data_IF_790597462585
#
_entry.id   IF_790597462585
#
_cell.length_a   1.000
_cell.length_b   1.000
_cell.length_c   1.000
_cell.angle_alpha   90.00
_cell.angle_beta   90.00
_cell.angle_gamma   90.00
#
_symmetry.space_group_name_H-M   'P 1'
#
loop_
_entity.id
_entity.type
_entity.pdbx_description
1 polymer ?
#
# COMPACT_ATOMS: atom_id res chain seq x y z
N UNK A 1 -40.03 16.92 -39.06
CA UNK A 1 -39.17 15.90 -38.85
C UNK A 1 -37.72 16.01 -38.90
N UNK A 2 -37.67 16.55 -37.72
CA UNK A 2 -36.06 16.49 -37.08
C UNK A 2 -35.10 15.50 -36.80
N UNK A 3 -34.47 14.85 -37.17
CA UNK A 3 -33.79 14.17 -36.62
C UNK A 3 -32.78 14.13 -35.59
N UNK A 4 -33.12 13.20 -34.21
CA UNK A 4 -32.35 13.64 -32.69
C UNK A 4 -30.71 13.76 -33.24
N UNK A 5 -29.98 14.59 -32.86
CA UNK A 5 -28.56 14.63 -32.88
C UNK A 5 -28.09 13.35 -31.82
N UNK A 6 -27.18 12.16 -32.30
CA UNK A 6 -26.76 11.61 -31.34
C UNK A 6 -25.29 12.08 -30.68
N UNK A 7 -25.18 12.23 -29.59
CA UNK A 7 -23.92 12.78 -29.00
C UNK A 7 -22.85 12.07 -29.24
N UNK A 8 -21.83 12.53 -29.65
CA UNK A 8 -20.44 12.39 -30.55
C UNK A 8 -19.85 12.23 -29.10
N UNK A 9 -19.46 11.05 -28.41
CA UNK A 9 -18.40 10.52 -27.61
C UNK A 9 -17.05 10.80 -28.01
N UNK A 10 -16.41 11.88 -27.86
CA UNK A 10 -15.33 12.23 -28.05
C UNK A 10 -13.97 11.22 -28.12
N UNK A 11 -13.29 10.39 -28.50
CA UNK A 11 -12.23 9.61 -27.85
C UNK A 11 -11.29 9.91 -27.00
N UNK A 12 -11.42 11.37 -26.63
CA UNK A 12 -9.85 12.29 -25.89
C UNK A 12 -9.44 11.67 -24.74
N UNK A 13 -10.31 10.78 -23.83
CA UNK A 13 -10.13 10.57 -22.56
C UNK A 13 -9.19 9.18 -22.22
N UNK A 14 -8.79 7.92 -23.54
CA UNK A 14 -8.52 6.90 -23.03
C UNK A 14 -7.16 7.10 -23.34
N UNK A 15 -6.08 8.07 -23.52
CA UNK A 15 -4.86 8.05 -23.51
C UNK A 15 -4.23 8.42 -22.40
N UNK A 16 -5.36 9.46 -21.40
CA UNK A 16 -4.68 10.19 -20.58
C UNK A 16 -5.13 9.11 -19.15
N UNK A 17 -5.95 8.37 -19.65
CA UNK A 17 -6.29 7.06 -18.52
C UNK A 17 -5.00 5.93 -18.88
N UNK A 18 -5.02 5.54 -19.40
CA UNK A 18 -3.58 4.90 -20.15
C UNK A 18 -2.02 5.52 -19.29
N UNK A 19 -2.17 6.53 -19.60
CA UNK A 19 -0.18 7.26 -19.10
C UNK A 19 -1.09 7.23 -17.86
N UNK A 20 -1.85 8.15 -17.13
CA UNK A 20 -1.91 7.65 -15.58
C UNK A 20 -1.60 6.69 -15.09
N UNK A 21 -2.43 5.31 -15.73
CA UNK A 21 -2.28 4.06 -15.21
C UNK A 21 -1.04 3.11 -15.49
N UNK A 22 -0.01 3.64 -16.40
CA UNK A 22 1.19 3.62 -16.67
C UNK A 22 2.43 4.02 -15.87
N UNK A 23 1.88 5.64 -15.11
CA UNK A 23 3.12 6.67 -14.19
C UNK A 23 2.76 5.69 -13.21
N UNK A 24 1.28 5.22 -12.43
CA UNK A 24 0.85 4.63 -11.07
C UNK A 24 1.81 2.95 -11.21
N UNK A 25 1.92 2.51 -12.40
CA UNK A 25 2.30 1.14 -12.15
C UNK A 25 3.58 1.58 -11.87
N UNK A 26 4.67 2.10 -12.74
CA UNK A 26 5.95 2.37 -12.74
C UNK A 26 6.37 3.00 -10.99
N UNK A 27 5.16 3.54 -10.39
CA UNK A 27 5.64 3.78 -8.65
C UNK A 27 5.25 2.65 -8.36
N UNK A 28 4.42 2.29 -8.03
CA UNK A 28 4.55 0.89 -7.80
C UNK A 28 5.00 -0.26 -7.83
N UNK A 29 5.28 -0.06 -8.90
CA UNK A 29 6.51 -1.16 -8.96
C UNK A 29 7.95 -0.75 -8.43
N UNK A 30 8.21 0.85 -8.38
CA UNK A 30 9.42 1.23 -7.57
C UNK A 30 8.90 1.24 -5.84
N UNK A 31 8.20 1.34 -5.56
CA UNK A 31 7.68 1.21 -4.13
C UNK A 31 8.03 -0.49 -3.83
N UNK A 32 7.80 -1.31 -4.75
CA UNK A 32 7.19 -2.48 -4.44
C UNK A 32 8.73 -3.31 -3.74
N UNK A 33 9.90 -2.48 -3.85
CA UNK A 33 11.46 -3.03 -3.71
C UNK A 33 12.46 -2.04 -3.18
N UNK A 34 12.40 -2.69 -1.74
CA UNK A 34 13.62 -1.87 -0.71
C UNK A 34 14.93 -1.51 -1.80
N UNK A 35 15.15 -1.99 -2.73
CA UNK A 35 16.74 -1.90 -3.50
C UNK A 35 16.07 -0.80 -4.41
N UNK A 36 15.19 -0.91 -4.91
CA UNK A 36 14.69 -0.05 -5.91
C UNK A 36 14.58 1.27 -5.17
N UNK A 37 13.77 1.94 -4.33
CA UNK A 37 13.62 3.03 -3.40
C UNK A 37 15.03 3.40 -3.13
N UNK A 38 16.00 2.43 -2.14
CA UNK A 38 17.59 2.77 -2.16
C UNK A 38 17.96 3.92 -3.23
N UNK A 39 18.40 2.72 -4.26
CA UNK A 39 18.70 3.27 -5.95
C UNK A 39 18.17 4.28 -6.18
N UNK A 40 16.95 4.90 -6.14
CA UNK A 40 15.76 5.78 -6.84
C UNK A 40 16.35 7.16 -6.22
N UNK A 41 16.09 6.54 -4.55
CA UNK A 41 16.88 7.93 -3.90
C UNK A 41 18.08 8.83 -4.18
N UNK A 42 18.92 7.04 -3.71
CA UNK A 42 20.63 8.06 -4.55
C UNK A 42 20.99 8.17 -5.66
N UNK A 43 20.00 7.64 -6.49
CA UNK A 43 20.16 8.60 -8.16
C UNK A 43 19.71 10.16 -7.81
N UNK A 44 18.69 9.96 -7.11
CA UNK A 44 17.92 11.73 -7.35
C UNK A 44 18.82 11.93 -6.85
N UNK A 45 19.58 11.75 -5.46
CA UNK A 45 20.30 12.78 -5.27
C UNK A 45 22.09 13.39 -6.09
N UNK A 46 22.54 12.31 -7.19
CA UNK A 46 23.24 12.28 -7.90
C UNK A 46 22.58 13.44 -8.64
N UNK A 47 21.05 13.29 -9.43
CA UNK A 47 20.58 13.94 -10.55
C UNK A 47 20.38 15.51 -9.89
N UNK A 48 19.78 15.22 -9.17
CA UNK A 48 19.49 16.98 -7.89
C UNK A 48 20.78 17.83 -7.81
N UNK A 49 22.06 16.56 -7.55
CA UNK A 49 23.20 17.63 -7.30
C UNK A 49 23.93 18.23 -8.65
N UNK A 50 23.91 17.46 -9.89
CA UNK A 50 24.07 17.84 -10.89
C UNK A 50 23.47 19.05 -11.54
N UNK A 51 22.14 19.19 -11.38
CA UNK A 51 21.42 19.77 -11.62
C UNK A 51 21.43 21.31 -11.14
N UNK A 52 21.43 21.16 -9.71
CA UNK A 52 22.13 22.39 -9.11
C UNK A 52 23.49 23.10 -9.18
N UNK A 53 24.71 22.61 -9.44
CA UNK A 53 25.76 22.72 -9.81
C UNK A 53 25.65 23.49 -11.38
N UNK A 54 24.75 23.05 -12.21
CA UNK A 54 24.54 23.43 -13.15
C UNK A 54 24.12 24.82 -12.99
N UNK A 55 22.94 24.98 -11.86
CA UNK A 55 22.05 25.98 -12.31
C UNK A 55 22.99 27.35 -10.79
N UNK A 56 23.68 26.78 -10.29
CA UNK A 56 24.14 27.98 -9.46
C UNK A 56 25.56 28.18 -9.14
N UNK A 57 26.05 27.49 -10.31
CA UNK A 57 27.76 27.12 -10.65
C UNK A 57 28.41 26.80 -9.22
N UNK A 58 28.30 25.88 -8.24
CA UNK A 58 28.86 25.51 -7.48
C UNK A 58 29.58 24.27 -7.55
N UNK A 59 30.77 24.46 -6.81
CA UNK A 59 31.32 23.20 -6.68
C UNK A 59 30.48 21.72 -6.98
N UNK A 60 30.85 20.48 -7.28
CA UNK A 60 30.33 19.21 -6.96
C UNK A 60 29.86 18.67 -5.80
N UNK A 61 31.20 19.16 -5.00
CA UNK A 61 31.16 18.17 -3.59
C UNK A 61 30.19 19.43 -2.84
N UNK A 62 29.62 20.70 -2.90
CA UNK A 62 28.43 21.59 -2.40
C UNK A 62 27.33 21.26 -2.55
N UNK A 63 27.47 20.90 -4.27
CA UNK A 63 26.07 20.90 -4.46
C UNK A 63 25.61 19.04 -4.37
N UNK A 64 26.43 18.31 -4.27
CA UNK A 64 25.77 17.11 -4.09
C UNK A 64 25.55 17.18 -1.69
N UNK A 65 26.39 18.15 -1.56
CA UNK A 65 25.74 18.12 -0.08
C UNK A 65 24.47 18.73 -0.22
N UNK A 66 24.08 19.96 -0.85
CA UNK A 66 22.82 20.77 -0.87
C UNK A 66 21.74 19.73 -1.52
N UNK A 67 21.89 18.86 -2.35
CA UNK A 67 21.01 17.66 -2.39
C UNK A 67 20.80 16.51 -1.44
N UNK A 68 21.76 16.45 -0.70
CA UNK A 68 21.52 15.13 0.48
C UNK A 68 20.64 16.03 1.59
N UNK A 69 21.22 16.96 1.70
CA UNK A 69 20.70 17.66 3.50
C UNK A 69 18.76 18.24 2.90
N UNK A 70 19.21 18.58 1.21
CA UNK A 70 17.30 19.08 1.33
C UNK A 70 16.51 17.71 0.79
N UNK A 71 17.41 16.21 0.33
CA UNK A 71 16.72 15.06 0.01
C UNK A 71 16.27 14.48 1.45
N UNK A 72 17.00 14.69 2.51
CA UNK A 72 17.20 13.69 3.68
C UNK A 72 16.21 14.84 4.73
N UNK A 73 15.67 15.86 4.11
CA UNK A 73 14.52 16.94 4.61
C UNK A 73 15.09 17.84 6.16
N UNK A 74 16.62 17.40 6.18
CA UNK A 74 17.13 18.23 7.06
C UNK A 74 17.01 19.84 7.48
N UNK A 75 17.67 20.17 5.54
CA UNK A 75 17.50 21.67 5.84
C UNK A 75 18.10 22.55 6.29
N UNK A 76 19.64 21.94 6.45
CA UNK A 76 20.61 23.19 7.38
C UNK A 76 20.32 24.52 6.90
N UNK A 77 20.26 25.19 5.68
CA UNK A 77 20.14 26.38 5.02
C UNK A 77 21.75 27.26 4.95
N UNK A 78 22.74 26.54 5.08
CA UNK A 78 24.38 26.67 4.80
C UNK A 78 24.14 26.93 3.03
N UNK A 79 23.88 26.08 2.39
CA UNK A 79 23.83 26.22 0.95
C UNK A 79 22.25 25.83 0.68
N UNK A 80 21.81 27.07 -0.22
CA UNK A 80 20.47 27.14 -1.11
C UNK A 80 20.28 27.71 -2.45
N UNK A 81 19.66 27.79 -3.01
CA UNK A 81 19.29 28.15 -4.66
C UNK A 81 18.93 29.30 -4.40
N UNK A 82 20.01 30.10 -5.06
CA UNK A 82 19.88 31.76 -5.13
C UNK A 82 19.45 32.27 -5.89
N UNK A 83 19.59 31.77 -7.35
CA UNK A 83 19.09 31.62 -9.06
C UNK A 83 17.97 31.08 -8.76
N UNK A 84 16.60 31.77 -10.03
CA UNK A 84 15.13 31.86 -10.18
C UNK A 84 15.23 30.44 -10.56
N UNK A 85 16.41 29.44 -11.70
CA UNK A 85 16.11 28.19 -11.99
C UNK A 85 17.07 27.70 -11.07
N UNK A 86 17.40 28.01 -9.68
CA UNK A 86 17.59 26.95 -8.76
C UNK A 86 16.88 26.63 -7.55
N UNK A 87 16.08 27.72 -7.89
CA UNK A 87 14.82 27.42 -6.96
C UNK A 87 13.71 26.78 -7.77
N UNK A 88 13.20 27.20 -8.97
CA UNK A 88 12.19 26.15 -9.78
C UNK A 88 12.71 24.55 -10.12
N UNK A 89 14.01 24.08 -10.10
CA UNK A 89 14.62 23.14 -9.59
C UNK A 89 14.15 22.51 -8.22
N UNK A 90 14.75 23.00 -7.22
CA UNK A 90 14.80 22.60 -5.98
C UNK A 90 12.95 22.97 -5.41
N UNK A 91 12.33 22.98 -6.00
CA UNK A 91 10.60 22.63 -5.54
C UNK A 91 10.26 21.35 -5.62
N UNK A 92 10.49 20.68 -7.03
CA UNK A 92 10.25 19.68 -7.30
C UNK A 92 10.55 18.15 -6.15
N UNK A 93 12.21 18.61 -6.04
CA UNK A 93 12.88 17.73 -5.48
C UNK A 93 12.03 17.51 -3.58
N UNK A 94 11.87 18.57 -3.52
CA UNK A 94 11.20 19.02 -2.08
C UNK A 94 9.83 18.55 -2.01
N UNK A 95 8.89 18.38 -2.93
CA UNK A 95 7.54 18.04 -2.72
C UNK A 95 8.04 16.74 -3.04
N UNK A 96 8.72 15.96 -3.91
CA UNK A 96 8.95 14.60 -4.36
C UNK A 96 9.20 13.44 -2.87
N UNK A 97 9.90 14.42 -2.19
CA UNK A 97 10.66 13.78 -0.90
C UNK A 97 9.78 13.74 0.59
N UNK A 98 8.98 14.65 0.16
CA UNK A 98 7.88 14.76 0.98
C UNK A 98 6.75 14.19 1.46
N UNK A 99 6.14 14.52 0.07
CA UNK A 99 5.13 13.56 -0.55
C UNK A 99 5.31 11.86 -0.97
N UNK A 100 6.02 11.70 -1.54
CA UNK A 100 6.44 10.64 -1.83
C UNK A 100 7.31 9.56 -1.13
N UNK A 101 9.16 10.04 -1.34
CA UNK A 101 9.72 8.97 -0.74
C UNK A 101 9.58 9.04 0.94
N UNK A 102 9.36 10.02 1.75
CA UNK A 102 9.35 9.63 3.44
C UNK A 102 8.43 8.65 3.59
N UNK A 103 7.20 9.08 3.25
CA UNK A 103 5.55 8.04 3.41
C UNK A 103 6.47 6.66 2.83
N UNK A 104 6.84 6.45 1.56
CA UNK A 104 6.99 5.17 1.31
C UNK A 104 7.54 4.08 2.30
N UNK A 105 9.17 5.21 2.02
CA UNK A 105 10.04 5.01 3.16
C UNK A 105 9.32 4.08 5.14
N UNK A 106 8.51 4.81 5.40
CA UNK A 106 8.04 4.59 6.70
C UNK A 106 7.09 3.89 6.18
N UNK A 107 6.00 3.38 5.50
CA UNK A 107 5.16 2.60 4.93
C UNK A 107 6.13 1.29 5.24
N UNK A 108 7.45 1.28 4.49
CA UNK A 108 7.72 0.13 4.04
C UNK A 108 8.25 -0.75 5.81
N UNK A 109 9.04 0.43 6.59
CA UNK A 109 9.23 0.26 7.99
C UNK A 109 8.23 -0.30 9.06
N UNK A 110 7.39 0.62 8.87
CA UNK A 110 6.09 -0.41 9.44
C UNK A 110 5.66 -1.33 9.45
N UNK A 111 5.52 -1.55 8.08
CA UNK A 111 5.17 -3.37 7.79
C UNK A 111 5.85 -4.42 8.13
N UNK A 112 7.42 -3.93 8.57
CA UNK A 112 8.18 -5.11 9.41
C UNK A 112 8.21 -4.73 10.85
N UNK A 113 7.84 -4.13 11.19
CA UNK A 113 7.78 -4.01 13.07
C UNK A 113 6.05 -3.97 13.56
N UNK A 114 5.39 -4.21 12.35
CA UNK A 114 3.82 -4.70 12.82
C UNK A 114 4.28 -6.47 13.00
N UNK A 115 4.00 -7.10 14.21
CA UNK A 115 3.75 -8.31 14.34
C UNK A 115 2.13 -7.96 13.92
N UNK A 116 2.21 -9.30 13.53
CA UNK A 116 0.52 -9.90 13.03
C UNK A 116 -0.09 -10.42 14.38
N UNK A 117 -0.37 -9.56 15.13
CA UNK A 117 -0.97 -10.47 16.41
C UNK A 117 -2.34 -11.28 15.98
N UNK A 118 -3.07 -10.70 14.97
CA UNK A 118 -3.84 -10.96 14.93
C UNK A 118 -4.45 -12.03 13.14
N UNK A 119 -2.87 -12.26 12.53
CA UNK A 119 -3.31 -13.21 11.48
C UNK A 119 -3.37 -14.64 11.78
N UNK A 120 -4.18 -14.92 11.95
CA UNK A 120 -4.86 -15.78 12.60
C UNK A 120 -4.72 -16.82 10.88
N UNK A 121 -3.61 -17.92 11.45
CA UNK A 121 -3.34 -18.52 10.08
C UNK A 121 -3.93 -19.79 9.73
N UNK A 122 -4.80 -19.86 8.88
CA UNK A 122 -5.21 -20.73 8.50
C UNK A 122 -5.49 -22.04 9.10
N UNK A 123 -4.56 -22.50 9.55
CA UNK A 123 -3.90 -23.75 10.37
C UNK A 123 -4.24 -23.49 11.49
N UNK A 124 -4.22 -22.35 12.20
CA UNK A 124 -5.33 -22.18 13.32
C UNK A 124 -6.16 -22.16 13.43
N UNK A 125 -7.42 -21.49 12.46
CA UNK A 125 -8.36 -21.43 12.22
C UNK A 125 -8.87 -22.82 11.86
N UNK A 126 -8.57 -23.75 11.01
CA UNK A 126 -8.64 -25.17 10.99
C UNK A 126 -8.38 -25.89 12.30
N UNK A 127 -7.56 -25.80 12.72
CA UNK A 127 -7.22 -26.90 14.36
C UNK A 127 -8.45 -26.15 15.13
N UNK A 128 -8.71 -25.04 15.70
CA UNK A 128 -10.14 -24.63 16.48
C UNK A 128 -11.37 -25.14 15.90
N UNK A 129 -11.48 -24.96 14.48
CA UNK A 129 -12.38 -25.85 13.60
C UNK A 129 -12.92 -27.27 14.16
N UNK A 130 -11.53 -28.17 14.19
CA UNK A 130 -11.55 -29.34 14.55
C UNK A 130 -11.82 -29.64 16.30
N UNK A 131 -11.15 -28.90 16.68
CA UNK A 131 -11.47 -28.74 18.22
C UNK A 131 -13.03 -28.39 18.49
N UNK A 132 -13.35 -27.54 17.78
CA UNK A 132 -15.02 -27.32 18.11
C UNK A 132 -15.45 -28.21 17.79
N UNK A 133 -15.84 -29.39 16.63
CA UNK A 133 -15.95 -30.19 16.25
C UNK A 133 -15.74 -31.84 17.46
N UNK A 134 -14.50 -31.45 17.67
CA UNK A 134 -14.36 -32.83 18.86
C UNK A 134 -15.13 -32.79 20.32
N UNK A 135 -15.13 -31.26 20.33
CA UNK A 135 -15.79 -31.06 21.73
C UNK A 135 -17.11 -31.76 21.62
N UNK A 136 -17.87 -30.52 20.30
CA UNK A 136 -19.53 -31.87 19.85
C UNK A 136 -19.55 -32.65 20.15
N UNK A 137 -19.01 -33.69 19.55
CA UNK A 137 -18.63 -35.08 19.53
C UNK A 137 -19.08 -35.69 21.00
N UNK A 138 -17.98 -35.26 21.95
CA UNK A 138 -17.70 -35.97 23.61
C UNK A 138 -18.71 -35.68 23.87
N UNK A 139 -19.73 -34.51 23.92
CA UNK A 139 -20.69 -33.78 24.59
C UNK A 139 -21.86 -34.32 24.01
N UNK A 140 -22.41 -34.79 22.96
CA UNK A 140 -23.25 -35.23 22.17
C UNK A 140 -22.83 -36.98 22.74
N UNK A 141 -21.75 -37.59 22.96
CA UNK A 141 -21.71 -38.67 23.55
C UNK A 141 -22.08 -38.89 24.87
N UNK A 142 -21.37 -37.89 25.31
CA UNK A 142 -22.51 -37.54 27.21
C UNK A 142 -23.37 -37.40 27.53
N UNK A 143 -23.92 -36.56 26.79
CA UNK A 143 -25.63 -36.61 26.69
C UNK A 143 -26.49 -37.71 26.37
N UNK A 144 -25.88 -38.62 25.35
CA UNK A 144 -26.52 -40.05 25.18
C UNK A 144 -26.30 -41.25 26.28
N UNK A 145 -25.10 -40.88 26.80
CA UNK A 145 -24.67 -41.75 28.05
C UNK A 145 -25.73 -41.51 29.17
N UNK A 146 -25.94 -39.92 29.66
CA UNK A 146 -26.70 -39.84 30.65
C UNK A 146 -28.64 -39.41 30.63
N UNK A 147 -28.82 -40.07 29.19
CA UNK A 147 -30.01 -39.74 28.75
C UNK A 147 -30.14 -38.43 28.33
N UNK A 148 -29.91 -37.79 28.31
CA UNK A 148 -30.17 -36.06 28.48
C UNK A 148 -30.46 -35.56 26.85
N UNK A 149 -31.42 -35.39 26.44
CA UNK A 149 -31.90 -34.86 24.52
C UNK A 149 -31.08 -33.17 24.62
N UNK A 150 -30.43 -33.56 23.58
CA UNK A 150 -29.97 -32.10 23.02
C UNK A 150 -30.46 -31.28 22.85
N UNK A 151 -30.43 -29.77 23.36
CA UNK A 151 -31.50 -28.28 22.88
C UNK A 151 -31.82 -28.33 21.15
N UNK A 152 -33.07 -28.32 21.01
CA UNK A 152 -33.39 -28.24 19.26
C UNK A 152 -32.54 -27.97 18.04
N UNK A 153 -32.15 -26.10 18.68
CA UNK A 153 -31.07 -25.73 18.12
C UNK A 153 -30.00 -26.52 18.05
N UNK A 154 -29.48 -27.02 18.55
CA UNK A 154 -27.96 -27.74 18.51
C UNK A 154 -28.31 -28.76 17.20
N UNK A 155 -29.68 -29.46 17.55
CA UNK A 155 -30.05 -30.74 16.42
C UNK A 155 -29.79 -29.99 14.91
N UNK A 156 -30.69 -29.11 14.75
CA UNK A 156 -31.07 -28.23 13.65
C UNK A 156 -29.62 -27.73 13.11
N UNK A 157 -28.92 -27.34 14.07
CA UNK A 157 -27.38 -26.95 13.19
C UNK A 157 -26.46 -28.25 13.12
N UNK A 158 -26.84 -29.23 13.43
CA UNK A 158 -26.27 -30.27 13.32
C UNK A 158 -26.22 -30.69 11.27
N UNK A 159 -27.54 -30.82 11.34
CA UNK A 159 -28.00 -31.31 10.28
C UNK A 159 -27.96 -30.40 9.44
N UNK A 160 -27.61 -28.47 9.31
CA UNK A 160 -27.56 -27.56 8.38
C UNK A 160 -26.10 -28.15 8.80
N UNK A 161 -25.21 -28.84 7.23
CA UNK A 161 -23.61 -28.89 6.93
C UNK A 161 -23.38 -27.31 6.56
N UNK A 162 -21.81 -27.41 6.75
CA UNK A 162 -21.21 -25.89 6.64
C UNK A 162 -22.06 -25.21 5.37
N UNK A 163 -21.82 -23.99 5.99
CA UNK A 163 -22.91 -23.42 5.49
C UNK A 163 -21.73 -22.53 4.36
N UNK A 164 -21.01 -22.92 3.20
CA UNK A 164 -20.02 -22.51 2.08
C UNK A 164 -21.04 -22.28 1.15
N UNK A 165 -21.71 -20.90 1.04
CA UNK A 165 -22.85 -20.54 -0.08
C UNK A 165 -22.34 -19.14 0.01
N UNK A 166 -21.77 -18.69 -0.78
CA UNK A 166 -21.49 -16.78 -1.11
C UNK A 166 -22.33 -16.43 -1.36
N UNK A 167 -23.28 -15.32 -0.46
CA UNK A 167 -24.04 -14.60 -0.61
C UNK A 167 -25.36 -14.83 0.04
N UNK A 168 -26.00 -15.06 1.55
CA UNK A 168 -26.82 -14.92 1.82
C UNK A 168 -26.93 -14.11 3.45
N UNK A 169 -26.80 -12.70 2.99
CA UNK A 169 -27.06 -12.04 4.52
C UNK A 169 -28.08 -10.84 3.42
N UNK A 170 -29.30 -11.06 3.61
CA UNK A 170 -30.40 -10.09 3.21
C UNK A 170 -31.03 -9.72 4.83
N UNK A 171 -31.54 -8.18 5.11
CA UNK A 171 -32.06 -7.93 5.66
C UNK A 171 -31.55 -6.66 6.73
#
# INVERSE_FOLDING_TARGET
>A
MGAPLAPTVQPGSAWTAAALRKIYRGLVWLANSPRTLIASYLLMIVVAGILYSQAERRSAGDSVWWAVVTASTVGYGDISPTTWQGSTLAAPLVSTMVLLVVPLITAHFARRLIVDDDAFEHAEQEELKADVRRMRVLLEELAARQGIALPAELASAAAEGPADGPGRWVG
#
